data_IF_927849885440
#
_entry.id   IF_927849885440
#
_cell.length_a   1.000
_cell.length_b   1.000
_cell.length_c   1.000
_cell.angle_alpha   90.00
_cell.angle_beta   90.00
_cell.angle_gamma   90.00
#
_symmetry.space_group_name_H-M   'P 1'
#
loop_
_entity.id
_entity.type
_entity.pdbx_description
1 polymer ?
#
# COMPACT_ATOMS: atom_id res chain seq x y z
N UNK A 1 14.09 -9.90 -9.96
CA UNK A 1 14.05 -10.78 -11.37
C UNK A 1 15.14 -12.12 -11.01
N UNK A 2 16.13 -11.52 -10.57
CA UNK A 2 17.22 -13.02 -10.32
C UNK A 2 16.68 -13.83 -9.48
N UNK A 3 16.10 -13.54 -8.39
CA UNK A 3 15.53 -14.36 -7.14
C UNK A 3 14.60 -15.34 -7.75
N UNK A 4 13.57 -14.94 -8.57
CA UNK A 4 12.78 -15.44 -9.26
C UNK A 4 12.95 -17.04 -9.99
N UNK A 5 14.28 -16.43 -10.98
CA UNK A 5 14.81 -17.44 -11.83
C UNK A 5 15.32 -18.08 -10.69
N UNK A 6 16.22 -17.97 -10.04
CA UNK A 6 16.96 -19.03 -9.30
C UNK A 6 15.96 -20.59 -8.78
N UNK A 7 14.37 -20.10 -8.16
CA UNK A 7 13.64 -20.76 -7.91
C UNK A 7 13.06 -21.48 -8.86
N UNK A 8 13.01 -20.88 -9.96
CA UNK A 8 12.31 -21.97 -11.04
C UNK A 8 13.48 -22.51 -11.79
N UNK A 9 14.76 -22.12 -11.83
CA UNK A 9 15.73 -23.30 -11.82
C UNK A 9 15.97 -24.86 -11.15
N UNK A 10 15.90 -24.16 -9.60
CA UNK A 10 16.12 -25.46 -8.24
C UNK A 10 14.95 -26.07 -8.66
N UNK A 11 13.46 -25.77 -9.11
CA UNK A 11 12.13 -26.55 -8.98
C UNK A 11 12.64 -27.68 -10.30
N UNK A 12 12.73 -26.66 -11.72
CA UNK A 12 13.47 -27.77 -12.78
C UNK A 12 14.50 -28.71 -12.44
N UNK A 13 15.52 -28.14 -11.91
CA UNK A 13 16.70 -29.43 -11.39
C UNK A 13 16.10 -30.65 -10.57
N UNK A 14 15.17 -30.56 -9.69
CA UNK A 14 14.87 -31.25 -8.24
C UNK A 14 13.76 -32.47 -9.62
N UNK A 15 12.86 -31.76 -10.66
CA UNK A 15 11.59 -32.45 -10.89
C UNK A 15 12.79 -33.31 -11.62
N UNK A 16 13.79 -33.12 -12.79
CA UNK A 16 14.48 -33.66 -13.36
C UNK A 16 15.50 -35.15 -12.49
N UNK A 17 15.82 -34.48 -11.77
CA UNK A 17 16.42 -35.80 -10.43
C UNK A 17 15.63 -36.34 -9.57
N UNK A 18 13.92 -36.13 -9.75
CA UNK A 18 12.99 -36.84 -9.60
C UNK A 18 12.68 -38.22 -10.62
N UNK A 19 12.81 -37.27 -11.75
CA UNK A 19 11.86 -38.62 -12.85
C UNK A 19 13.65 -39.32 -13.65
N UNK A 20 14.99 -38.90 -13.43
CA UNK A 20 15.89 -39.93 -13.65
C UNK A 20 16.00 -40.78 -12.18
N UNK A 21 15.95 -40.73 -11.28
CA UNK A 21 15.79 -41.53 -9.93
C UNK A 21 15.07 -42.81 -10.27
N UNK A 22 13.64 -42.23 -10.50
CA UNK A 22 12.73 -43.39 -11.25
C UNK A 22 13.00 -43.86 -12.50
N UNK A 23 13.39 -43.47 -13.40
CA UNK A 23 14.24 -44.29 -13.92
C UNK A 23 15.77 -45.49 -14.39
N UNK A 24 16.29 -44.99 -13.25
CA UNK A 24 17.66 -45.62 -12.59
C UNK A 24 17.30 -46.72 -11.90
N UNK A 25 16.38 -46.53 -11.06
CA UNK A 25 15.74 -47.66 -9.74
C UNK A 25 14.64 -48.46 -9.85
N UNK A 26 13.61 -47.60 -10.69
CA UNK A 26 12.18 -48.69 -10.37
C UNK A 26 12.33 -49.97 -10.98
N UNK A 27 13.18 -49.92 -12.65
CA UNK A 27 13.53 -51.71 -13.01
C UNK A 27 14.36 -52.26 -12.10
N UNK A 28 15.22 -52.20 -11.13
CA UNK A 28 15.50 -52.82 -9.81
C UNK A 28 15.05 -53.19 -8.83
N UNK A 29 13.73 -52.48 -8.84
CA UNK A 29 12.77 -53.22 -7.54
C UNK A 29 11.54 -53.64 -7.72
N UNK A 30 11.80 -55.14 -7.01
CA UNK A 30 10.52 -56.14 -7.51
C UNK A 30 9.92 -56.13 -5.66
N UNK A 31 8.48 -56.32 -5.95
CA UNK A 31 7.60 -56.65 -5.18
C UNK A 31 7.36 -55.62 -4.05
N UNK A 32 7.23 -55.64 -2.67
CA UNK A 32 6.78 -54.85 -1.57
C UNK A 32 7.60 -53.32 -1.61
N UNK A 33 8.56 -53.65 -1.87
CA UNK A 33 10.04 -52.68 -2.12
C UNK A 33 9.42 -51.29 -3.19
N UNK A 34 8.66 -51.82 -3.99
CA UNK A 34 8.28 -50.92 -5.20
C UNK A 34 6.97 -49.86 -4.81
N UNK A 35 6.62 -50.75 -3.98
CA UNK A 35 5.22 -50.03 -3.62
C UNK A 35 5.67 -48.77 -2.47
N UNK A 36 6.27 -49.03 -1.55
CA UNK A 36 7.21 -48.10 -0.51
C UNK A 36 7.80 -46.61 -1.52
N UNK A 37 8.38 -47.60 -2.73
CA UNK A 37 9.54 -46.11 -3.53
C UNK A 37 7.94 -45.47 -4.31
N UNK A 38 6.73 -46.17 -4.59
CA UNK A 38 6.06 -45.42 -5.38
C UNK A 38 5.04 -44.35 -4.65
N UNK A 39 4.75 -44.68 -3.60
CA UNK A 39 3.83 -44.17 -2.21
C UNK A 39 5.08 -42.88 -2.27
N UNK A 40 6.51 -43.00 -1.66
CA UNK A 40 7.23 -41.95 -1.19
C UNK A 40 7.50 -40.53 -2.41
N UNK A 41 7.59 -41.28 -3.56
CA UNK A 41 7.80 -40.44 -4.85
C UNK A 41 6.08 -39.39 -5.07
N UNK A 42 5.20 -40.33 -4.48
CA UNK A 42 3.89 -39.47 -4.90
C UNK A 42 3.78 -38.79 -3.73
N UNK A 43 4.45 -39.01 -2.53
CA UNK A 43 4.07 -37.97 -1.34
C UNK A 43 5.03 -36.45 -1.29
N UNK A 44 6.00 -36.50 -1.96
CA UNK A 44 7.19 -35.90 -2.45
C UNK A 44 6.92 -35.22 -3.40
N UNK A 45 6.18 -35.30 -4.43
CA UNK A 45 5.73 -34.78 -5.68
C UNK A 45 4.56 -33.87 -5.24
N UNK A 46 3.70 -34.29 -4.09
CA UNK A 46 2.05 -33.63 -3.95
C UNK A 46 3.06 -32.35 -2.99
N UNK A 47 3.69 -32.54 -2.02
CA UNK A 47 4.41 -31.84 -0.98
C UNK A 47 5.30 -30.25 -2.02
N UNK A 48 6.00 -30.95 -3.03
CA UNK A 48 6.75 -29.62 -4.08
C UNK A 48 5.73 -29.36 -4.75
N UNK A 49 4.34 -29.57 -4.91
CA UNK A 49 3.27 -29.02 -5.79
C UNK A 49 2.89 -28.10 -4.51
N UNK A 50 2.43 -28.42 -3.28
CA UNK A 50 1.88 -27.25 -2.25
C UNK A 50 2.93 -26.67 -1.70
N UNK A 51 4.32 -26.68 -1.82
CA UNK A 51 5.09 -25.58 -1.70
C UNK A 51 5.57 -24.47 -2.89
N UNK A 52 5.17 -25.07 -4.02
CA UNK A 52 5.07 -24.28 -5.49
C UNK A 52 4.16 -23.13 -5.06
N UNK A 53 3.03 -23.73 -4.94
CA UNK A 53 1.16 -22.69 -4.70
C UNK A 53 1.45 -21.99 -4.05
N UNK A 54 1.77 -22.37 -2.78
CA UNK A 54 2.28 -21.45 -1.52
C UNK A 54 3.29 -20.06 -1.88
N UNK A 55 4.68 -20.98 -2.43
CA UNK A 55 5.25 -19.42 -3.01
C UNK A 55 4.75 -18.42 -3.91
N UNK A 56 3.94 -19.33 -5.28
CA UNK A 56 3.15 -18.28 -6.22
C UNK A 56 2.28 -17.57 -5.21
N UNK A 57 1.41 -17.83 -4.45
CA UNK A 57 0.64 -17.18 -4.06
C UNK A 57 1.23 -15.73 -3.03
N UNK A 58 2.36 -16.37 -2.18
CA UNK A 58 3.52 -15.02 -1.68
C UNK A 58 4.14 -14.09 -2.65
N UNK A 59 4.34 -14.45 -3.86
CA UNK A 59 5.07 -13.45 -4.66
C UNK A 59 3.91 -12.65 -5.73
N UNK A 60 2.54 -13.04 -5.66
CA UNK A 60 1.25 -12.74 -6.61
C UNK A 60 0.09 -12.37 -5.75
N UNK A 61 0.12 -12.69 -5.08
CA UNK A 61 -0.78 -12.32 -4.12
C UNK A 61 -0.48 -11.74 -2.65
N UNK A 62 0.49 -11.89 -2.16
CA UNK A 62 1.08 -11.17 -1.15
C UNK A 62 1.44 -9.54 -1.91
N UNK A 63 0.31 -8.98 -1.12
CA UNK A 63 0.81 -7.37 -1.35
C UNK A 63 2.00 -7.53 -0.75
N UNK A 64 3.32 -6.60 -1.23
CA UNK A 64 4.30 -6.44 -0.62
C UNK A 64 4.15 -5.93 0.66
N UNK A 65 4.20 -6.71 1.42
CA UNK A 65 4.57 -6.44 3.16
C UNK A 65 5.48 -5.18 3.42
N UNK A 66 4.67 -4.11 3.22
CA UNK A 66 5.44 -2.82 3.34
C UNK A 66 6.43 -3.00 4.70
N UNK A 67 7.86 -2.70 3.94
CA UNK A 67 8.83 -3.17 4.87
C UNK A 67 8.67 -2.11 6.33
N UNK A 68 8.27 -3.15 7.12
CA UNK A 68 7.64 -3.20 8.72
C UNK A 68 9.62 -2.80 9.04
N UNK A 69 9.42 -1.68 9.31
CA UNK A 69 10.80 -1.15 10.29
C UNK A 69 11.69 -0.65 9.81
N UNK A 70 11.72 0.41 8.28
CA UNK A 70 12.32 1.47 7.86
C UNK A 70 12.26 2.47 9.16
N UNK A 71 13.25 2.66 9.45
CA UNK A 71 13.92 3.25 10.87
C UNK A 71 12.92 5.02 10.79
N UNK A 72 12.42 5.54 11.47
CA UNK A 72 12.31 6.79 11.28
C UNK A 72 13.13 8.13 10.16
N UNK A 73 14.61 7.58 10.82
CA UNK A 73 15.57 8.07 9.54
C UNK A 73 15.18 8.41 8.06
N UNK A 74 14.49 7.28 7.62
CA UNK A 74 14.72 7.35 6.26
C UNK A 74 13.28 8.04 5.72
N UNK A 75 11.90 8.13 6.41
CA UNK A 75 11.30 9.40 7.00
C UNK A 75 11.77 10.82 6.26
N UNK A 76 12.58 10.95 7.40
CA UNK A 76 13.46 12.48 7.09
C UNK A 76 13.98 12.88 6.06
N UNK A 77 14.46 12.00 4.95
CA UNK A 77 14.92 12.33 3.66
C UNK A 77 14.21 12.00 2.58
N UNK A 78 12.75 11.38 2.65
CA UNK A 78 11.96 12.25 1.74
C UNK A 78 11.49 12.81 1.53
N UNK A 79 11.63 13.96 1.65
CA UNK A 79 11.40 15.12 1.60
C UNK A 79 10.81 15.63 0.63
N UNK A 80 11.30 14.62 -0.46
CA UNK A 80 11.29 15.18 -1.94
C UNK A 80 9.67 14.80 -2.44
N UNK A 81 8.49 14.29 -2.03
CA UNK A 81 7.67 14.61 -2.00
C UNK A 81 7.22 15.52 -2.20
N UNK A 82 6.40 16.15 -3.21
CA UNK A 82 5.98 17.37 -3.61
C UNK A 82 4.75 17.50 -3.37
N UNK A 83 4.99 18.95 -2.51
CA UNK A 83 3.59 19.42 -2.02
C UNK A 83 3.19 20.66 -2.36
N UNK A 84 1.52 20.88 -2.31
CA UNK A 84 1.16 22.19 -2.92
C UNK A 84 1.25 23.06 -1.50
N UNK A 85 1.60 24.21 -0.73
CA UNK A 85 1.41 24.90 0.07
C UNK A 85 0.22 26.22 0.06
N UNK A 86 -0.83 25.96 0.96
CA UNK A 86 -1.74 26.92 0.32
C UNK A 86 -1.86 28.06 1.25
N UNK A 87 -1.81 29.01 0.41
CA UNK A 87 -2.65 30.53 0.76
C UNK A 87 -3.44 30.84 2.23
N UNK A 88 -3.54 31.28 3.25
CA UNK A 88 -4.71 30.92 3.86
C UNK A 88 -6.04 31.67 3.20
N UNK A 89 -5.93 32.00 1.92
CA UNK A 89 -7.26 32.86 1.19
C UNK A 89 -7.88 31.91 0.20
N UNK A 90 -7.11 30.58 -0.05
CA UNK A 90 -7.49 29.89 -0.81
C UNK A 90 -7.24 28.50 -0.42
N UNK A 91 -7.22 27.61 1.01
CA UNK A 91 -7.30 27.09 1.48
C UNK A 91 -8.44 25.77 1.26
N UNK A 92 -8.13 24.66 0.63
CA UNK A 92 -9.10 24.04 0.51
C UNK A 92 -9.83 23.41 1.85
N UNK A 93 -10.64 22.69 2.28
CA UNK A 93 -11.48 22.01 2.84
C UNK A 93 -11.04 20.82 3.07
N UNK A 94 -10.82 19.64 4.01
CA UNK A 94 -10.90 18.91 4.35
C UNK A 94 -12.29 18.45 5.33
N UNK A 95 -13.55 17.70 4.75
CA UNK A 95 -14.60 17.37 5.24
C UNK A 95 -14.54 15.79 5.90
N UNK A 96 -14.71 15.89 7.17
CA UNK A 96 -14.28 14.30 7.83
C UNK A 96 -15.77 14.12 8.04
N UNK A 97 -16.55 12.30 7.70
CA UNK A 97 -17.39 12.32 7.93
C UNK A 97 -17.23 11.70 9.12
N UNK A 98 -18.15 11.93 10.09
CA UNK A 98 -18.42 11.08 11.79
C UNK A 98 -19.72 10.53 11.57
N UNK A 99 -19.60 9.48 12.03
CA UNK A 99 -20.83 8.41 12.08
C UNK A 99 -21.53 8.24 13.76
N UNK A 100 -22.25 9.03 13.87
CA UNK A 100 -22.95 9.40 15.60
C UNK A 100 -23.84 8.59 15.58
N UNK A 101 -24.21 7.83 16.75
CA UNK A 101 -25.28 6.82 16.40
C UNK A 101 -26.80 7.46 16.41
N UNK A 102 -27.09 8.59 15.66
CA UNK A 102 -28.46 9.11 15.27
C UNK A 102 -27.80 9.72 13.93
N UNK A 103 -26.88 10.72 13.60
CA UNK A 103 -26.31 11.34 12.51
C UNK A 103 -25.01 11.25 11.85
N UNK A 104 -25.03 11.58 11.15
CA UNK A 104 -23.82 11.46 10.35
C UNK A 104 -23.18 13.53 10.68
N UNK A 105 -22.77 13.59 11.26
CA UNK A 105 -21.87 14.97 11.14
C UNK A 105 -20.60 15.04 10.23
N UNK A 106 -20.35 16.05 9.79
CA UNK A 106 -19.43 16.33 8.92
C UNK A 106 -18.26 17.22 9.91
N UNK A 107 -17.36 17.69 9.95
CA UNK A 107 -16.23 17.91 10.22
C UNK A 107 -15.69 18.65 9.46
N UNK A 108 -15.27 20.10 9.27
CA UNK A 108 -14.41 20.81 8.45
C UNK A 108 -13.25 21.09 9.03
N UNK A 109 -12.39 21.46 8.18
CA UNK A 109 -10.82 21.10 8.41
C UNK A 109 -10.28 21.92 7.56
N UNK A 110 -9.41 23.64 7.60
CA UNK A 110 -8.60 24.10 6.65
C UNK A 110 -7.35 23.40 6.30
N UNK A 111 -6.99 23.00 4.95
CA UNK A 111 -5.86 22.23 5.09
C UNK A 111 -4.57 23.35 4.14
N UNK A 112 -3.59 22.89 5.19
CA UNK A 112 -1.99 23.41 4.79
C UNK A 112 -1.66 23.59 4.20
N UNK A 113 -1.34 22.47 3.77
CA UNK A 113 -0.81 21.77 2.74
C UNK A 113 -1.11 20.08 2.02
N UNK A 114 -0.94 19.58 0.83
CA UNK A 114 -1.38 18.37 0.51
C UNK A 114 -0.43 17.99 -0.67
N UNK A 115 -0.16 16.83 -0.47
CA UNK A 115 0.56 15.78 -0.96
C UNK A 115 0.40 14.88 -1.58
N UNK A 116 0.66 13.43 -2.56
CA UNK A 116 -0.13 12.45 -2.79
C UNK A 116 -0.47 11.56 -1.79
N UNK A 117 0.14 11.46 -0.67
CA UNK A 117 0.14 10.80 0.12
C UNK A 117 -0.31 11.20 1.90
N UNK A 118 -0.70 12.35 2.28
CA UNK A 118 -0.99 12.75 3.04
C UNK A 118 -1.19 14.50 2.58
N UNK A 119 -1.62 14.66 3.93
CA UNK A 119 -2.15 16.55 4.26
C UNK A 119 -1.59 17.02 5.35
N UNK A 120 -1.33 18.29 5.38
CA UNK A 120 -2.10 18.91 6.75
C UNK A 120 -2.85 19.73 7.07
N UNK A 121 -3.61 19.99 8.58
CA UNK A 121 -4.60 20.50 8.28
C UNK A 121 -4.77 21.44 9.60
N UNK A 122 -6.00 22.30 9.86
CA UNK A 122 -5.46 23.02 11.21
C UNK A 122 -7.14 22.22 11.91
N UNK A 123 -6.82 21.55 13.05
CA UNK A 123 -7.97 20.94 14.01
C UNK A 123 -8.23 22.38 15.24
N UNK A 124 -9.31 22.71 15.22
CA UNK A 124 -10.43 23.73 16.21
C UNK A 124 -10.31 22.91 17.87
N UNK A 125 -9.86 21.49 17.88
CA UNK A 125 -10.26 20.75 18.25
C UNK A 125 -11.01 19.54 18.83
N UNK A 126 -12.08 19.33 17.13
CA UNK A 126 -13.27 18.86 17.25
C UNK A 126 -13.19 17.48 16.41
N UNK A 127 -11.58 17.15 16.06
CA UNK A 127 -11.25 15.86 15.34
C UNK A 127 -11.18 14.90 16.83
N UNK A 128 -10.77 15.85 17.94
CA UNK A 128 -10.65 15.12 19.14
C UNK A 128 -9.13 13.42 18.98
N UNK A 129 -10.24 12.30 19.25
CA UNK A 129 -8.90 11.24 19.54
C UNK A 129 -9.34 9.97 18.24
N UNK A 130 -9.72 10.98 17.04
CA UNK A 130 -9.66 10.51 15.89
C UNK A 130 -8.56 9.65 15.34
N UNK A 131 -8.37 8.20 15.16
CA UNK A 131 -7.35 7.88 14.61
C UNK A 131 -7.12 7.58 13.11
N UNK A 132 -8.52 7.34 12.40
CA UNK A 132 -8.84 6.95 11.29
C UNK A 132 -9.68 7.82 10.70
N UNK A 133 -10.26 8.02 9.80
CA UNK A 133 -11.09 9.16 9.22
C UNK A 133 -11.44 9.04 7.38
N UNK A 134 -12.33 8.99 7.52
CA UNK A 134 -12.78 9.00 5.89
C UNK A 134 -13.51 10.20 5.40
N UNK A 135 -13.68 11.27 4.06
CA UNK A 135 -14.48 11.83 4.29
C UNK A 135 -13.68 12.57 2.42
N UNK A 136 -13.92 13.93 2.55
CA UNK A 136 -13.13 14.25 1.18
C UNK A 136 -12.54 16.02 1.16
N UNK A 137 -11.87 16.13 0.16
CA UNK A 137 -10.98 17.26 0.38
C UNK A 137 -11.93 18.19 -0.64
N UNK A 138 -12.01 19.35 -0.33
CA UNK A 138 -13.04 20.22 -1.17
C UNK A 138 -12.44 21.12 -1.73
N UNK A 139 -11.82 21.52 -3.00
CA UNK A 139 -10.95 22.60 -3.44
C UNK A 139 -11.97 23.97 -3.72
N UNK A 140 -11.23 25.12 -3.58
CA UNK A 140 -11.41 26.18 -3.79
C UNK A 140 -12.60 26.10 -5.07
N UNK A 141 -11.88 25.85 -6.33
CA UNK A 141 -12.76 25.10 -7.39
C UNK A 141 -14.77 24.57 -7.24
N UNK A 142 -14.87 23.62 -6.32
CA UNK A 142 -15.88 23.05 -5.99
C UNK A 142 -16.16 21.77 -5.94
N UNK A 143 -14.36 21.34 -6.94
CA UNK A 143 -14.62 19.96 -6.63
C UNK A 143 -14.49 19.30 -5.81
N UNK A 144 -14.56 18.18 -5.94
CA UNK A 144 -14.24 16.95 -4.63
C UNK A 144 -13.13 15.97 -4.85
N UNK A 145 -12.12 15.57 -3.77
CA UNK A 145 -11.86 14.16 -4.03
C UNK A 145 -12.15 13.47 -3.04
N UNK A 146 -12.34 12.38 -2.98
CA UNK A 146 -12.31 11.38 -1.57
C UNK A 146 -11.54 11.04 -1.40
N UNK A 147 -10.94 10.47 0.34
CA UNK A 147 -9.92 10.53 0.82
C UNK A 147 -10.17 9.47 2.37
N UNK A 148 -9.13 8.62 2.45
CA UNK A 148 -9.24 8.03 4.09
C UNK A 148 -8.11 8.11 4.33
N UNK A 149 -7.78 7.69 5.13
CA UNK A 149 -6.64 7.85 6.21
C UNK A 149 -6.44 7.65 7.51
N UNK A 150 -5.10 7.92 8.09
CA UNK A 150 -5.23 7.57 9.36
C UNK A 150 -4.70 9.53 9.85
N UNK A 151 -4.26 9.70 11.08
CA UNK A 151 -3.32 10.80 11.67
C UNK A 151 -2.01 10.24 12.02
N UNK A 152 -0.85 10.86 11.84
CA UNK A 152 0.41 10.68 11.89
C UNK A 152 0.84 11.37 13.04
N UNK A 153 -0.04 12.49 13.31
CA UNK A 153 1.21 13.38 14.16
C UNK A 153 -0.17 14.69 14.53
N UNK A 154 0.25 14.75 15.93
CA UNK A 154 -0.59 16.33 15.93
C UNK A 154 0.34 17.44 16.77
N UNK A 155 0.22 18.78 16.49
CA UNK A 155 1.40 19.42 17.40
C UNK A 155 0.35 20.80 16.90
N UNK A 156 0.02 21.17 18.42
CA UNK A 156 -0.46 22.07 18.41
C UNK A 156 -2.05 21.88 17.37
N UNK A 157 -2.42 23.22 16.96
CA UNK A 157 -3.79 23.14 15.88
C UNK A 157 -3.65 22.25 14.43
N UNK A 158 -2.17 22.17 14.49
CA UNK A 158 -2.08 21.20 12.79
C UNK A 158 -2.32 19.88 13.20
N UNK A 159 -2.54 18.99 12.33
CA UNK A 159 -2.55 17.49 12.21
C UNK A 159 -2.27 17.32 11.20
N UNK A 160 -1.30 16.00 11.10
CA UNK A 160 -0.63 15.42 9.37
C UNK A 160 -1.57 14.38 9.70
N UNK A 161 -1.68 14.18 8.63
CA UNK A 161 -2.12 13.08 8.19
C UNK A 161 -1.51 12.01 6.87
N UNK A 162 -1.97 10.33 7.44
CA UNK A 162 -1.11 9.86 5.90
C UNK A 162 -2.86 8.98 5.29
N UNK A 163 -2.95 9.54 4.02
CA UNK A 163 -3.84 8.76 3.10
C UNK A 163 -3.65 7.22 2.82
N UNK A 164 -4.61 6.24 3.11
CA UNK A 164 -4.37 5.08 2.97
C UNK A 164 -4.16 4.97 1.30
N UNK A 165 -5.21 5.32 0.07
CA UNK A 165 -4.61 5.60 -1.03
C UNK A 165 -4.06 6.63 -1.06
N UNK A 166 -3.26 7.14 -2.07
CA UNK A 166 -2.39 7.94 -2.91
C UNK A 166 -3.53 8.81 -3.65
N UNK A 167 -3.18 9.98 -3.49
CA UNK A 167 -3.89 10.76 -5.06
C UNK A 167 -3.45 10.98 -6.15
N UNK A 168 -4.38 11.13 -6.42
CA UNK A 168 -3.69 10.93 -8.54
C UNK A 168 -3.16 11.96 -8.66
N UNK A 169 -2.02 11.66 -8.91
CA UNK A 169 -0.90 13.19 -9.80
C UNK A 169 -1.36 13.98 -10.74
N UNK A 170 -2.22 13.73 -11.51
CA UNK A 170 -3.01 14.80 -12.45
C UNK A 170 -3.62 15.61 -11.88
N UNK A 171 -4.39 15.26 -10.48
CA UNK A 171 -5.02 15.83 -9.20
C UNK A 171 -4.35 17.28 -9.26
N UNK A 172 -3.37 16.72 -8.59
CA UNK A 172 -2.56 17.87 -7.81
C UNK A 172 -1.64 18.28 -8.66
N UNK A 173 -1.48 18.26 -9.33
CA UNK A 173 -0.97 19.09 -10.66
C UNK A 173 -2.03 20.45 -11.35
N UNK A 174 -3.37 19.84 -11.43
CA UNK A 174 -4.45 20.65 -11.72
C UNK A 174 -4.28 21.56 -10.77
N UNK A 175 -4.64 21.08 -9.02
CA UNK A 175 -4.49 22.25 -8.37
C UNK A 175 -3.48 23.54 -8.22
N UNK A 176 -2.30 22.54 -8.50
CA UNK A 176 -1.23 23.43 -8.63
C UNK A 176 -1.05 24.82 -9.69
N UNK A 177 -1.76 24.23 -10.46
CA UNK A 177 -1.62 25.43 -11.83
C UNK A 177 -2.19 26.26 -10.90
N UNK A 178 -3.67 25.61 -10.81
CA UNK A 178 -4.57 27.03 -10.22
C UNK A 178 -4.38 27.54 -9.08
N UNK A 179 -3.74 27.23 -7.81
CA UNK A 179 -3.08 27.97 -6.86
C UNK A 179 -2.26 28.90 -7.39
N UNK A 180 -1.52 28.82 -8.08
CA UNK A 180 -0.53 29.68 -8.88
C UNK A 180 -1.17 30.84 -9.95
N UNK A 181 -1.93 30.31 -10.43
CA UNK A 181 -2.93 31.23 -11.46
C UNK A 181 -3.68 32.47 -10.26
N UNK A 182 -4.17 32.24 -9.19
CA UNK A 182 -4.97 33.01 -8.19
C UNK A 182 -3.93 33.88 -7.26
N UNK A 183 -2.39 33.15 -7.36
CA UNK A 183 -1.52 34.08 -6.97
C UNK A 183 -0.80 34.81 -7.59
N UNK A 184 -0.66 34.86 -9.16
CA UNK A 184 -0.24 36.04 -10.14
C UNK A 184 -1.76 37.32 -9.41
N UNK A 185 -0.77 38.73 -9.48
CA UNK A 185 -0.95 40.07 -9.45
C UNK A 185 -2.04 39.88 -10.64
N UNK A 186 -3.62 40.14 -10.72
CA UNK A 186 -4.09 40.93 -11.66
C UNK A 186 -3.70 42.27 -12.27
N UNK A 187 -2.40 42.02 -13.01
CA UNK A 187 -1.78 43.00 -13.54
C UNK A 187 -2.41 44.31 -14.27
#
# INVERSE_FOLDING_TARGET
MRQQLTIIITLIILLAGAVLLKILYFPRLHGQSAYYFICVFWICGILTVILSINLIWRLYFAKPARPAGKSYAVWANRRNTFRIVYPTFIRPVLIVERADSQSIRQLEFPVIDLSQEGSCFLDDGSLGSIHQFSGYIRFSSGDRIRVAGKTIRKNGNQVSVQFFDPIQWSTLLAEQRRVLAQMKPSA
#
